data_IF_827154274109
#
_entry.id   IF_827154274109
#
_cell.length_a   1.000
_cell.length_b   1.000
_cell.length_c   1.000
_cell.angle_alpha   90.00
_cell.angle_beta   90.00
_cell.angle_gamma   90.00
#
_symmetry.space_group_name_H-M   'P 1'
#
loop_
_entity.id
_entity.type
_entity.pdbx_description
1 polymer ?
#
# COMPACT_ATOMS: atom_id res chain seq x y z
N UNK A 1 -22.71 4.02 -19.71
CA UNK A 1 -22.17 3.86 -19.58
C UNK A 1 -21.91 3.68 -17.81
N UNK A 2 -21.56 2.14 -17.49
CA UNK A 2 -21.61 2.27 -15.74
C UNK A 2 -19.97 2.90 -15.44
N UNK A 3 -20.18 3.86 -14.30
CA UNK A 3 -19.24 4.20 -14.12
C UNK A 3 -18.18 3.08 -13.45
N UNK A 4 -16.62 3.02 -13.68
CA UNK A 4 -16.10 1.87 -13.67
C UNK A 4 -15.55 2.41 -11.87
N UNK A 5 -15.89 1.73 -11.07
CA UNK A 5 -15.35 1.70 -9.98
C UNK A 5 -13.96 1.94 -9.72
N UNK A 6 -13.49 3.15 -8.44
CA UNK A 6 -12.09 3.73 -8.18
C UNK A 6 -11.72 3.10 -6.85
N UNK A 7 -10.46 2.76 -6.74
CA UNK A 7 -10.59 1.82 -5.83
C UNK A 7 -9.00 2.53 -5.11
N UNK A 8 -8.87 2.83 -3.92
CA UNK A 8 -7.56 3.38 -3.53
C UNK A 8 -7.01 2.29 -2.91
N UNK A 9 -5.66 1.83 -3.06
CA UNK A 9 -4.88 0.77 -2.33
C UNK A 9 -4.23 1.03 -1.20
N UNK A 10 -4.26 2.67 -1.12
CA UNK A 10 -3.09 3.09 0.05
C UNK A 10 -3.69 4.38 0.34
N UNK A 11 -3.85 4.20 1.75
CA UNK A 11 -4.51 4.86 2.67
C UNK A 11 -4.33 5.00 3.91
N UNK A 12 -3.69 5.91 4.81
CA UNK A 12 -3.16 5.90 6.46
C UNK A 12 -4.24 6.61 7.55
N UNK A 13 -4.87 5.70 8.09
CA UNK A 13 -5.72 6.54 9.12
C UNK A 13 -5.24 5.95 10.42
N UNK A 14 -5.35 7.06 11.79
CA UNK A 14 -5.33 6.70 12.88
C UNK A 14 -6.58 7.50 13.92
N UNK A 15 -6.70 6.76 14.93
CA UNK A 15 -7.50 7.50 16.43
C UNK A 15 -7.27 9.09 16.14
N UNK A 16 -8.61 9.32 15.82
CA UNK A 16 -8.55 11.32 15.67
C UNK A 16 -7.66 12.01 17.21
N UNK A 17 -7.37 11.36 18.16
CA UNK A 17 -6.90 11.75 19.63
C UNK A 17 -5.51 11.35 19.10
N UNK A 18 -4.92 10.38 18.05
CA UNK A 18 -3.17 11.06 17.66
C UNK A 18 -3.00 11.09 16.49
N UNK A 19 -4.10 11.51 15.47
CA UNK A 19 -3.65 11.86 14.16
C UNK A 19 -3.01 12.97 13.54
N UNK A 20 -3.61 13.76 14.83
CA UNK A 20 -2.63 14.98 13.84
C UNK A 20 -0.64 14.63 14.48
N UNK A 21 -0.24 13.98 15.72
CA UNK A 21 0.82 14.20 16.10
C UNK A 21 1.61 12.40 15.32
N UNK A 22 0.46 11.38 14.94
CA UNK A 22 0.79 10.81 13.96
C UNK A 22 2.15 11.16 12.59
N UNK A 23 0.98 12.28 12.40
CA UNK A 23 1.32 13.34 10.99
C UNK A 23 2.84 13.73 11.09
N UNK A 24 2.50 14.73 12.33
CA UNK A 24 3.57 15.77 12.82
C UNK A 24 5.20 14.69 12.56
N UNK A 25 6.28 15.17 11.94
CA UNK A 25 7.42 14.80 12.17
C UNK A 25 8.03 13.44 11.28
N UNK A 26 6.89 13.02 10.12
CA UNK A 26 7.60 11.73 9.98
C UNK A 26 7.78 11.60 8.11
N UNK A 27 7.90 13.22 7.97
CA UNK A 27 8.44 13.14 6.40
C UNK A 27 9.23 14.04 6.05
N UNK A 28 10.41 14.64 6.23
CA UNK A 28 11.31 15.83 6.05
C UNK A 28 10.76 16.46 4.95
N UNK A 29 10.37 17.58 4.77
CA UNK A 29 10.05 18.24 3.68
C UNK A 29 8.59 17.97 2.68
N UNK A 30 7.35 17.42 3.34
CA UNK A 30 6.35 16.83 2.76
C UNK A 30 5.07 17.45 3.92
N UNK A 31 4.15 18.26 3.75
CA UNK A 31 2.70 18.64 4.48
C UNK A 31 1.71 18.20 4.06
N UNK A 32 1.62 16.84 5.21
CA UNK A 32 0.27 16.52 5.05
C UNK A 32 -1.02 16.88 4.19
N UNK A 33 -1.95 16.79 3.06
CA UNK A 33 -3.14 17.51 2.75
C UNK A 33 -4.25 17.16 3.34
N UNK A 34 -3.79 15.92 4.09
CA UNK A 34 -5.36 15.13 4.99
C UNK A 34 -4.93 15.32 6.19
N UNK A 35 -6.21 15.66 6.83
CA UNK A 35 -5.81 14.98 8.83
C UNK A 35 -6.11 13.91 9.20
N UNK A 36 -5.56 12.78 8.59
CA UNK A 36 -5.33 11.56 8.93
C UNK A 36 -6.84 10.58 9.77
N UNK A 37 -7.23 11.06 9.72
CA UNK A 37 -8.69 10.53 10.55
C UNK A 37 -9.75 9.97 9.46
N UNK A 38 -10.65 8.97 9.70
CA UNK A 38 -11.58 8.07 9.33
C UNK A 38 -12.88 9.44 8.39
N UNK A 39 -12.70 9.89 9.60
CA UNK A 39 -13.59 11.50 8.47
C UNK A 39 -13.24 12.36 7.45
N UNK A 40 -11.82 12.32 7.79
CA UNK A 40 -11.00 13.35 6.53
C UNK A 40 -10.91 12.42 5.47
N UNK A 41 -10.71 11.10 5.62
CA UNK A 41 -10.47 10.01 4.45
C UNK A 41 -11.93 9.67 3.68
N UNK A 42 -13.16 10.00 4.00
CA UNK A 42 -14.10 9.65 4.10
C UNK A 42 -14.81 11.10 2.79
N UNK A 43 -14.33 12.49 3.85
CA UNK A 43 -14.65 13.27 2.70
C UNK A 43 -13.64 13.53 1.76
N UNK A 44 -12.54 13.33 1.94
CA UNK A 44 -11.55 12.96 0.23
C UNK A 44 -12.43 12.27 -0.58
N UNK A 45 -12.85 10.94 -0.57
CA UNK A 45 -13.41 9.99 -1.20
C UNK A 45 -14.46 10.53 -1.84
N UNK A 46 -15.35 11.07 -1.20
CA UNK A 46 -16.81 11.73 -1.44
C UNK A 46 -15.77 13.53 -3.18
N UNK A 47 -15.22 13.92 -2.29
CA UNK A 47 -14.68 15.09 -2.76
C UNK A 47 -13.54 14.41 -4.22
N UNK A 48 -12.87 13.75 -4.43
CA UNK A 48 -12.45 12.89 -5.29
C UNK A 48 -12.67 11.39 -6.31
N UNK A 49 -13.83 11.69 -5.92
CA UNK A 49 -14.46 10.35 -6.78
C UNK A 49 -13.87 9.11 -6.39
N UNK A 50 -13.23 8.73 -5.30
CA UNK A 50 -12.81 7.38 -5.01
C UNK A 50 -13.91 6.80 -4.04
N UNK A 51 -14.47 5.21 -4.69
CA UNK A 51 -15.54 5.16 -4.62
C UNK A 51 -15.48 3.76 -2.96
N UNK A 52 -14.21 3.50 -3.41
CA UNK A 52 -13.43 2.60 -2.45
C UNK A 52 -12.34 2.95 -2.00
N UNK A 53 -11.61 2.03 -0.61
CA UNK A 53 -10.66 2.41 0.01
C UNK A 53 -9.87 1.60 0.63
N UNK A 54 -8.68 0.96 0.57
CA UNK A 54 -7.84 0.46 1.56
C UNK A 54 -7.74 0.85 2.52
N UNK A 55 -7.78 0.73 3.80
CA UNK A 55 -7.19 1.80 5.10
C UNK A 55 -6.30 1.00 6.15
N UNK A 56 -5.22 1.31 6.26
CA UNK A 56 -4.06 0.80 7.30
C UNK A 56 -4.11 1.37 8.53
N UNK A 57 -3.85 0.77 9.36
CA UNK A 57 -4.11 1.03 11.24
C UNK A 57 -2.41 0.34 11.06
N UNK A 58 -1.36 0.90 10.95
CA UNK A 58 0.28 0.69 11.18
C UNK A 58 0.41 0.79 12.75
N UNK A 59 1.22 -0.05 13.33
CA UNK A 59 1.98 -0.26 14.93
C UNK A 59 3.31 0.19 14.11
N UNK A 60 4.08 1.01 14.83
CA UNK A 60 5.70 0.61 14.84
C UNK A 60 6.15 -0.14 16.21
N UNK A 61 5.51 -0.99 17.01
CA UNK A 61 5.88 -1.78 18.43
C UNK A 61 4.66 -2.27 18.51
N UNK A 62 5.55 -4.21 19.08
CA UNK A 62 4.50 -5.21 18.86
C UNK A 62 3.33 -5.07 19.88
N UNK A 63 3.55 -3.79 20.97
CA UNK A 63 2.70 -3.43 21.56
C UNK A 63 1.41 -2.53 21.82
N UNK A 64 1.59 -2.33 20.48
CA UNK A 64 0.51 -1.65 19.25
C UNK A 64 -0.23 -2.47 18.77
N UNK A 65 -0.07 -3.61 18.23
CA UNK A 65 -0.57 -4.26 17.21
C UNK A 65 -1.87 -4.67 17.58
N UNK A 66 -2.21 -4.88 18.55
CA UNK A 66 -3.34 -5.49 19.16
C UNK A 66 -4.51 -4.46 18.82
N UNK A 67 -4.23 -3.14 19.16
CA UNK A 67 -4.99 -1.91 19.26
C UNK A 67 -5.12 -1.36 18.15
N UNK A 68 -3.91 -1.36 16.99
CA UNK A 68 -3.82 -0.88 16.11
C UNK A 68 -4.91 -1.63 14.95
N UNK A 69 -5.15 -2.97 15.05
CA UNK A 69 -5.78 -3.99 14.41
C UNK A 69 -7.15 -3.63 15.06
N UNK A 70 -7.37 -3.87 16.11
CA UNK A 70 -8.81 -3.96 16.62
C UNK A 70 -9.58 -2.37 16.10
N UNK A 71 -8.46 -1.20 15.84
CA UNK A 71 -8.79 0.07 15.59
C UNK A 71 -9.47 -0.13 14.04
N UNK A 72 -8.80 -0.61 13.27
CA UNK A 72 -9.31 -0.61 11.43
C UNK A 72 -10.16 -1.53 11.72
N UNK A 73 -10.26 -2.85 12.11
CA UNK A 73 -11.34 -3.45 12.29
C UNK A 73 -12.38 -2.85 12.29
N UNK A 74 -12.85 -1.93 13.42
CA UNK A 74 -14.08 -1.27 13.66
C UNK A 74 -14.53 -0.49 12.86
N UNK A 75 -13.48 0.08 11.65
CA UNK A 75 -13.74 0.95 10.14
C UNK A 75 -14.31 0.32 9.78
N UNK A 76 -13.91 -0.68 8.99
CA UNK A 76 -14.98 -1.57 8.02
C UNK A 76 -15.93 -1.02 7.73
N UNK A 77 -16.75 -0.60 6.57
CA UNK A 77 -17.35 -0.18 5.68
C UNK A 77 -17.73 -1.38 4.23
N UNK A 78 -19.03 -0.95 3.32
CA UNK A 78 -19.43 -1.45 2.27
C UNK A 78 -18.13 -0.31 1.38
N UNK A 79 -17.26 0.76 2.14
CA UNK A 79 -16.55 1.58 1.24
C UNK A 79 -15.00 1.77 1.39
N UNK A 80 -14.76 0.54 2.74
CA UNK A 80 -13.70 0.71 3.33
C UNK A 80 -13.29 -1.06 3.72
N UNK A 81 -12.04 -1.44 2.81
CA UNK A 81 -11.24 -2.31 3.82
C UNK A 81 -10.44 -2.24 4.61
N UNK A 82 -10.61 -2.51 5.69
CA UNK A 82 -9.41 -2.48 6.65
C UNK A 82 -8.23 -3.66 6.58
N UNK A 83 -6.95 -3.12 6.39
CA UNK A 83 -5.73 -3.46 6.33
C UNK A 83 -4.96 -3.74 7.97
N UNK A 84 -4.86 -4.62 8.54
CA UNK A 84 -4.23 -4.67 9.84
C UNK A 84 -2.55 -4.27 9.93
N UNK A 85 -2.03 -4.97 10.60
CA UNK A 85 -0.49 -4.61 10.97
C UNK A 85 -0.25 -6.03 12.05
N UNK A 86 1.07 -6.36 11.54
CA UNK A 86 2.40 -7.24 12.08
C UNK A 86 3.06 -6.52 12.86
N UNK A 87 4.20 -7.54 13.68
CA UNK A 87 5.63 -7.04 14.31
C UNK A 87 6.45 -8.25 14.27
N UNK A 88 7.42 -8.22 13.80
CA UNK A 88 8.55 -9.17 14.29
C UNK A 88 9.31 -8.69 15.81
N UNK A 89 8.75 -8.62 16.66
CA UNK A 89 8.78 -9.07 18.21
C UNK A 89 7.39 -9.37 18.76
N UNK A 90 6.96 -9.99 17.69
CA UNK A 90 5.75 -10.88 17.97
C UNK A 90 6.00 -12.26 17.90
N UNK A 91 5.17 -13.55 18.08
CA UNK A 91 5.48 -14.90 17.63
C UNK A 91 4.54 -14.57 16.31
N UNK A 92 5.18 -15.73 15.84
CA UNK A 92 3.90 -15.54 14.27
C UNK A 92 2.21 -15.89 14.77
N UNK A 93 2.40 -17.02 15.66
CA UNK A 93 1.09 -17.03 16.14
C UNK A 93 0.39 -16.07 17.09
N UNK A 94 1.37 -15.41 17.65
CA UNK A 94 0.49 -14.13 18.14
C UNK A 94 -0.23 -12.73 17.14
N UNK A 95 0.59 -12.57 16.51
CA UNK A 95 0.52 -11.96 15.25
C UNK A 95 -0.80 -12.57 14.22
N UNK A 96 -0.81 -13.85 13.92
CA UNK A 96 -1.89 -14.24 13.46
C UNK A 96 -3.27 -14.23 14.04
N UNK A 97 -2.93 -14.66 15.30
CA UNK A 97 -4.19 -14.87 16.23
C UNK A 97 -5.04 -13.18 16.31
N UNK A 98 -3.61 -12.44 16.20
CA UNK A 98 -4.36 -10.86 16.25
C UNK A 98 -5.19 -10.34 15.47
N UNK A 99 -4.85 -11.10 14.04
CA UNK A 99 -5.63 -10.87 12.81
C UNK A 99 -6.89 -11.78 12.47
N UNK A 100 -6.43 -12.93 12.96
CA UNK A 100 -8.04 -13.59 13.13
C UNK A 100 -9.10 -13.07 13.85
N UNK A 101 -8.84 -12.71 15.19
CA UNK A 101 -9.40 -12.06 16.09
C UNK A 101 -10.52 -11.11 15.38
N UNK A 102 -9.87 -9.89 14.50
CA UNK A 102 -10.19 -9.22 14.11
C UNK A 102 -10.47 -9.16 13.12
N UNK A 103 -10.94 -10.40 12.03
CA UNK A 103 -11.22 -10.75 10.94
C UNK A 103 -10.23 -10.12 9.35
N UNK A 104 -9.00 -9.63 9.71
CA UNK A 104 -8.56 -8.93 9.28
C UNK A 104 -7.76 -9.61 8.14
N UNK A 105 -7.80 -9.77 6.53
CA UNK A 105 -7.29 -10.30 5.69
C UNK A 105 -6.73 -9.97 4.58
N UNK A 106 -6.15 -8.60 5.45
CA UNK A 106 -4.70 -7.38 4.66
C UNK A 106 -3.64 -6.99 5.47
N UNK A 107 -2.48 -6.92 5.50
CA UNK A 107 -1.88 -6.66 6.40
C UNK A 107 -0.94 -5.13 5.24
N UNK A 108 -0.35 -4.02 6.12
CA UNK A 108 0.59 -3.36 5.46
C UNK A 108 1.61 -3.35 6.28
N UNK A 109 3.12 -4.07 5.50
CA UNK A 109 4.60 -3.75 6.30
C UNK A 109 5.15 -2.45 5.63
N UNK A 110 5.87 -1.72 6.35
CA UNK A 110 6.44 -0.55 6.50
C UNK A 110 7.71 -0.82 6.92
N UNK A 111 8.79 -1.35 6.70
CA UNK A 111 10.17 -1.98 7.34
C UNK A 111 11.10 -0.71 7.81
N UNK A 112 11.02 0.14 6.98
CA UNK A 112 11.66 1.42 7.87
C UNK A 112 10.85 2.22 9.18
N UNK A 113 9.70 2.03 9.05
CA UNK A 113 8.90 2.87 9.90
C UNK A 113 8.62 1.63 11.38
N UNK A 114 8.76 0.25 11.36
CA UNK A 114 9.07 -1.39 12.07
C UNK A 114 10.31 -1.28 12.49
N UNK A 115 11.00 -1.23 11.79
CA UNK A 115 12.65 -1.21 11.89
C UNK A 115 13.00 -2.19 11.83
N UNK A 116 12.52 -2.77 10.70
CA UNK A 116 13.05 -4.03 10.23
C UNK A 116 13.92 -4.06 8.84
N UNK A 117 14.68 -5.31 8.17
CA UNK A 117 14.43 -5.22 7.02
C UNK A 117 13.27 -6.18 6.12
N UNK A 118 13.14 -5.95 4.84
CA UNK A 118 12.21 -6.36 3.76
C UNK A 118 12.56 -8.29 3.69
N UNK A 119 13.85 -8.09 3.76
CA UNK A 119 14.09 -9.11 3.46
C UNK A 119 14.84 -10.26 4.83
N UNK A 120 14.55 -9.59 5.73
CA UNK A 120 14.60 -10.72 7.24
C UNK A 120 13.84 -11.71 7.37
N UNK A 121 14.26 -12.54 7.35
CA UNK A 121 14.31 -14.13 7.94
C UNK A 121 13.07 -14.29 9.01
N UNK A 122 12.69 -13.36 9.91
CA UNK A 122 11.33 -13.44 10.71
C UNK A 122 10.45 -13.38 9.68
N UNK A 123 10.49 -11.96 8.80
CA UNK A 123 9.02 -12.31 8.15
C UNK A 123 8.74 -13.57 7.15
N UNK A 124 9.81 -14.18 6.57
CA UNK A 124 9.45 -15.29 5.51
C UNK A 124 8.70 -16.51 6.86
N UNK A 125 8.99 -16.35 7.85
CA UNK A 125 7.82 -17.76 8.52
C UNK A 125 6.57 -16.91 8.78
N UNK A 126 6.54 -15.58 8.78
CA UNK A 126 5.00 -14.52 8.81
C UNK A 126 4.63 -14.51 7.13
N UNK A 127 5.01 -14.83 6.50
CA UNK A 127 4.76 -15.05 4.73
C UNK A 127 4.25 -16.18 4.45
N UNK A 128 4.93 -17.25 4.72
CA UNK A 128 4.53 -18.98 4.80
C UNK A 128 3.35 -18.87 5.84
N UNK A 129 2.80 -18.53 6.88
CA UNK A 129 1.69 -18.44 7.78
C UNK A 129 0.22 -17.80 7.02
N UNK A 130 1.04 -16.35 6.37
CA UNK A 130 0.09 -15.65 5.62
C UNK A 130 -0.39 -16.69 4.42
N UNK A 131 0.56 -17.27 3.63
CA UNK A 131 0.07 -18.29 2.11
C UNK A 131 -0.83 -17.14 1.46
N UNK A 132 -1.91 -17.68 0.62
CA UNK A 132 -2.53 -16.88 0.14
C UNK A 132 -3.66 -15.86 0.74
N UNK A 133 -3.72 -16.51 1.66
CA UNK A 133 -5.06 -15.99 2.54
C UNK A 133 -5.13 -14.50 3.36
N UNK A 134 -3.71 -13.94 3.68
CA UNK A 134 -3.46 -12.73 3.78
C UNK A 134 -2.59 -12.02 2.95
N UNK A 135 -3.35 -11.07 2.09
CA UNK A 135 -3.02 -9.81 1.18
C UNK A 135 -1.78 -9.26 2.25
N UNK A 136 -0.75 -8.57 1.50
CA UNK A 136 0.42 -7.73 2.14
C UNK A 136 0.55 -6.76 0.86
N UNK A 137 0.71 -5.50 1.44
CA UNK A 137 0.79 -4.31 0.86
C UNK A 137 2.42 -3.92 1.84
N UNK A 138 3.58 -3.67 1.10
CA UNK A 138 4.49 -3.15 1.62
C UNK A 138 5.05 -2.23 1.28
N UNK A 139 5.63 -0.88 2.15
CA UNK A 139 6.41 -0.50 1.58
C UNK A 139 8.23 -0.39 1.06
N UNK A 140 8.11 -0.30 -0.51
CA UNK A 140 9.84 -0.16 -0.83
C UNK A 140 10.35 0.93 -1.17
N UNK A 141 11.41 1.19 -1.25
CA UNK A 141 11.94 2.56 -1.25
C UNK A 141 12.10 3.45 0.18
N UNK A 142 12.87 4.69 -0.80
CA UNK A 142 12.96 5.91 0.78
C UNK A 142 11.49 6.05 1.59
N UNK A 143 12.03 6.71 2.64
CA UNK A 143 11.49 6.92 3.69
C UNK A 143 11.36 7.10 4.84
N UNK A 144 12.72 6.90 5.24
CA UNK A 144 13.50 7.20 6.29
C UNK A 144 14.86 7.98 6.26
N UNK A 145 15.75 8.06 7.21
CA UNK A 145 16.79 8.40 7.07
C UNK A 145 17.89 7.81 7.16
N UNK A 146 19.54 8.32 6.43
CA UNK A 146 20.62 7.43 6.65
C UNK A 146 20.12 6.20 5.98
N UNK A 147 21.00 5.36 6.72
CA UNK A 147 20.68 3.72 6.59
C UNK A 147 19.82 3.10 6.15
N UNK A 148 18.72 3.73 7.25
CA UNK A 148 17.30 2.81 7.24
C UNK A 148 16.48 3.18 5.81
N UNK A 149 16.73 3.61 5.26
CA UNK A 149 16.48 3.66 3.10
C UNK A 149 17.19 2.42 2.84
N UNK A 150 17.71 1.51 3.83
CA UNK A 150 18.75 0.15 2.78
C UNK A 150 17.76 -0.92 3.42
N UNK A 151 16.70 -1.07 4.60
CA UNK A 151 15.99 -1.78 4.54
C UNK A 151 14.43 -2.18 3.92
N UNK A 152 14.58 -1.59 3.12
CA UNK A 152 13.25 -2.10 1.68
C UNK A 152 13.95 -1.55 0.73
N UNK A 153 14.58 -2.29 -0.38
CA UNK A 153 15.02 -1.71 -1.56
C UNK A 153 14.31 -3.03 -2.77
N UNK A 154 14.58 -2.93 -3.44
CA UNK A 154 13.65 -3.59 -4.67
C UNK A 154 14.25 -4.64 -4.75
N UNK A 155 15.39 -4.77 -4.47
CA UNK A 155 16.45 -6.15 -4.49
C UNK A 155 15.80 -7.13 -3.53
N UNK A 156 15.22 -6.48 -2.16
CA UNK A 156 14.99 -7.17 -1.51
C UNK A 156 13.63 -7.78 -1.66
N UNK A 157 12.71 -6.63 -2.01
CA UNK A 157 11.18 -7.45 -2.79
C UNK A 157 11.58 -8.50 -3.71
N UNK A 158 12.61 -8.15 -4.72
CA UNK A 158 12.62 -9.24 -5.73
C UNK A 158 12.29 -10.59 -5.24
N UNK A 159 13.76 -10.45 -3.75
CA UNK A 159 14.17 -11.99 -3.45
C UNK A 159 12.67 -12.58 -2.66
N UNK A 160 11.89 -11.66 -2.12
CA UNK A 160 10.72 -12.11 -1.44
C UNK A 160 9.62 -12.53 -2.58
N UNK A 161 9.50 -11.76 -3.86
CA UNK A 161 8.81 -12.01 -4.53
C UNK A 161 8.96 -13.85 -5.51
N UNK A 162 10.38 -13.98 -5.27
CA UNK A 162 10.94 -15.24 -5.62
C UNK A 162 10.69 -16.33 -4.68
N UNK A 163 11.08 -16.31 -3.50
CA UNK A 163 11.04 -17.36 -2.56
C UNK A 163 9.13 -17.56 -2.21
N UNK A 164 8.61 -16.55 -2.25
CA UNK A 164 6.58 -16.96 -1.38
C UNK A 164 5.86 -16.16 -3.08
N UNK A 165 6.28 -17.39 -4.24
CA UNK A 165 5.43 -17.30 -5.27
C UNK A 165 3.71 -17.24 -4.99
N UNK A 166 3.41 -17.88 -3.91
CA UNK A 166 2.00 -17.92 -3.60
C UNK A 166 1.69 -16.69 -2.77
N UNK A 167 2.28 -15.67 -2.13
CA UNK A 167 1.91 -14.47 -1.42
C UNK A 167 1.31 -13.53 -1.96
N UNK A 168 -0.02 -13.15 -1.68
CA UNK A 168 -0.76 -12.21 -2.54
C UNK A 168 0.12 -10.54 -1.96
N UNK A 169 1.43 -10.36 -2.70
CA UNK A 169 2.34 -8.99 -1.91
C UNK A 169 1.78 -7.86 -3.26
N UNK A 170 1.63 -6.76 -2.96
CA UNK A 170 1.58 -5.83 -3.26
C UNK A 170 2.91 -4.67 -2.96
N UNK A 171 3.11 -4.01 -4.10
CA UNK A 171 4.58 -3.22 -3.25
C UNK A 171 4.07 -1.87 -3.71
N UNK A 172 4.75 -1.62 -3.10
CA UNK A 172 3.95 0.38 -2.66
C UNK A 172 5.08 1.44 -3.90
N UNK A 173 4.81 2.73 -4.80
CA UNK A 173 5.46 3.45 -5.11
C UNK A 173 5.91 2.43 -6.44
N UNK A 174 5.26 1.92 -7.78
CA UNK A 174 6.32 0.69 -8.22
C UNK A 174 7.50 -0.19 -7.65
N UNK A 175 7.10 -0.51 -6.81
CA UNK A 175 8.23 -1.54 -5.50
C UNK A 175 9.69 -0.65 -5.70
N UNK A 176 9.89 0.89 -5.50
CA UNK A 176 11.04 1.43 -5.72
C UNK A 176 10.82 2.74 -5.25
N UNK A 177 10.06 3.30 -4.33
CA UNK A 177 9.95 5.09 -3.87
C UNK A 177 11.91 5.77 -3.70
N UNK A 178 11.38 6.69 -4.93
CA UNK A 178 12.77 7.10 -4.96
C UNK A 178 13.67 6.17 -5.49
N UNK A 179 13.72 5.19 -5.91
CA UNK A 179 14.91 4.24 -6.52
C UNK A 179 14.44 3.41 -8.02
N UNK A 180 13.60 4.27 -8.69
CA UNK A 180 12.46 3.71 -9.93
C UNK A 180 13.49 2.93 -10.83
N UNK A 181 14.79 3.40 -10.79
CA UNK A 181 15.70 2.68 -12.06
C UNK A 181 16.07 0.97 -11.26
N UNK A 182 16.44 1.32 -9.83
CA UNK A 182 16.14 -0.21 -9.54
C UNK A 182 14.86 -1.41 -9.30
N UNK A 183 13.81 -0.24 -9.30
CA UNK A 183 12.62 -0.93 -9.24
C UNK A 183 12.45 -1.67 -10.74
N UNK A 184 12.74 -0.91 -11.91
CA UNK A 184 12.43 -1.11 -13.35
C UNK A 184 14.17 -2.13 -13.64
N UNK A 185 14.63 -2.14 -12.83
CA UNK A 185 15.69 -3.44 -13.36
C UNK A 185 15.50 -4.94 -12.58
N UNK A 186 14.98 -4.74 -11.05
CA UNK A 186 14.73 -5.89 -10.24
C UNK A 186 13.37 -6.27 -9.88
N UNK A 187 12.47 -5.26 -10.09
CA UNK A 187 10.96 -5.62 -10.04
C UNK A 187 10.12 -5.66 -11.09
N UNK A 188 9.90 -4.94 -11.69
CA UNK A 188 9.07 -4.78 -12.87
C UNK A 188 9.16 -5.81 -13.92
N UNK A 189 8.06 -6.69 -14.24
CA UNK A 189 7.83 -7.52 -14.69
C UNK A 189 7.96 -9.20 -14.09
N UNK A 190 8.02 -8.84 -12.61
CA UNK A 190 8.28 -9.76 -11.83
C UNK A 190 6.62 -9.96 -11.60
N UNK A 191 6.16 -11.30 -10.61
CA UNK A 191 4.62 -11.87 -10.48
C UNK A 191 4.24 -10.70 -9.04
N UNK A 192 4.68 -10.11 -8.96
CA UNK A 192 3.95 -8.98 -7.98
C UNK A 192 3.06 -7.86 -8.47
N UNK A 193 2.27 -7.86 -7.20
CA UNK A 193 0.90 -6.20 -7.58
C UNK A 193 2.29 -4.66 -7.69
N UNK A 194 2.36 -3.96 -8.00
CA UNK A 194 3.10 -2.81 -8.28
C UNK A 194 1.70 -1.59 -7.84
N UNK A 195 1.61 -0.54 -6.75
CA UNK A 195 0.44 -0.04 -6.64
C UNK A 195 1.49 1.73 -6.62
N UNK A 196 1.00 2.05 -7.69
CA UNK A 196 1.33 3.39 -8.13
C UNK A 196 1.12 4.58 -7.47
N UNK A 197 1.19 4.94 -6.29
CA UNK A 197 1.11 6.14 -5.40
C UNK A 197 2.92 6.76 -5.44
N UNK A 198 2.79 7.80 -5.86
CA UNK A 198 4.08 8.44 -5.72
C UNK A 198 4.18 9.95 -4.72
N UNK A 199 4.38 9.97 -3.77
CA UNK A 199 4.76 11.73 -3.20
C UNK A 199 5.40 11.67 -3.85
N UNK A 200 5.63 13.50 -3.87
CA UNK A 200 4.39 14.23 -3.56
C UNK A 200 3.59 14.10 -4.70
N UNK A 201 3.73 14.21 -6.01
CA UNK A 201 2.73 13.18 -6.91
C UNK A 201 3.57 12.24 -8.03
N UNK A 202 2.85 11.29 -8.59
CA UNK A 202 2.92 10.55 -9.46
C UNK A 202 3.40 11.81 -11.17
N UNK A 203 2.56 12.60 -11.19
CA UNK A 203 3.11 13.75 -12.30
C UNK A 203 4.66 13.64 -12.26
N UNK A 204 5.03 13.64 -11.19
CA UNK A 204 6.85 14.20 -11.41
C UNK A 204 7.50 13.17 -12.15
N UNK A 205 6.89 11.76 -12.06
CA UNK A 205 7.74 10.83 -13.31
C UNK A 205 7.23 11.06 -14.94
N UNK A 206 7.81 11.06 -15.53
CA UNK A 206 7.27 11.47 -17.04
C UNK A 206 6.46 10.50 -17.46
N UNK A 207 5.57 10.92 -17.85
CA UNK A 207 4.17 10.00 -18.12
C UNK A 207 5.41 8.79 -19.39
N UNK A 208 5.95 9.13 -20.58
CA UNK A 208 6.47 7.89 -20.93
C UNK A 208 7.44 6.76 -20.60
N UNK A 209 7.72 7.35 -19.72
CA UNK A 209 8.39 6.21 -18.39
C UNK A 209 7.33 5.49 -17.39
N UNK A 210 5.89 6.21 -17.62
CA UNK A 210 5.48 5.24 -16.81
C UNK A 210 4.46 4.17 -17.57
N UNK A 211 4.25 5.05 -18.76
CA UNK A 211 3.90 3.86 -19.87
C UNK A 211 4.56 2.69 -20.23
N UNK A 212 5.98 2.69 -20.16
CA UNK A 212 7.02 2.05 -20.23
C UNK A 212 7.01 1.01 -19.31
N UNK A 213 6.79 1.34 -18.50
CA UNK A 213 6.70 0.59 -16.93
C UNK A 213 5.46 -0.29 -16.89
N UNK A 214 4.07 0.16 -17.19
CA UNK A 214 3.29 -0.50 -17.56
C UNK A 214 3.16 -1.33 -18.66
N UNK A 215 3.66 -1.18 -19.69
CA UNK A 215 3.66 -2.04 -20.73
C UNK A 215 4.48 -3.09 -20.03
N UNK A 216 6.07 -3.05 -19.78
CA UNK A 216 6.76 -3.77 -19.29
C UNK A 216 6.15 -5.17 -18.19
N UNK A 217 5.10 -4.34 -16.95
CA UNK A 217 5.08 -5.51 -16.05
C UNK A 217 3.70 -5.88 -16.08
N UNK A 218 2.60 -5.09 -16.93
CA UNK A 218 1.61 -5.87 -17.24
C UNK A 218 0.50 -5.14 -16.27
N UNK A 219 -0.56 -4.11 -16.75
CA UNK A 219 -1.66 -3.26 -16.10
C UNK A 219 -2.60 -4.45 -15.48
N UNK A 220 -2.60 -5.49 -15.44
CA UNK A 220 -3.37 -6.79 -14.65
C UNK A 220 -2.49 -7.14 -13.29
N UNK A 221 -1.24 -6.44 -13.06
CA UNK A 221 -0.92 -6.79 -11.90
C UNK A 221 -0.33 -5.40 -11.24
N UNK A 222 -1.34 -3.86 -11.10
CA UNK A 222 -1.36 -2.85 -10.82
C UNK A 222 -2.33 -2.05 -10.43
N UNK A 223 -2.42 -1.85 -9.67
CA UNK A 223 -3.86 -1.03 -8.92
C UNK A 223 -3.15 0.34 -8.22
N UNK A 224 -3.82 0.80 -8.50
CA UNK A 224 -3.66 2.63 -7.94
C UNK A 224 -3.71 2.62 -6.59
N UNK A 225 -3.12 3.63 -5.83
CA UNK A 225 -2.94 4.03 -4.62
C UNK A 225 -2.45 5.50 -4.43
N UNK A 226 -3.05 6.45 -3.78
CA UNK A 226 -2.87 7.80 -3.70
C UNK A 226 -1.85 7.97 -2.43
N UNK A 227 -1.41 7.40 -1.29
CA UNK A 227 -0.53 7.31 -0.29
C UNK A 227 -1.71 8.05 1.02
N UNK A 228 -2.37 8.61 0.68
CA UNK A 228 -3.32 9.27 1.57
C UNK A 228 -2.85 9.11 3.04
N UNK A 229 -2.90 10.15 3.97
CA UNK A 229 -3.12 12.06 3.63
C UNK A 229 -1.68 13.06 3.13
N UNK A 230 -0.92 11.82 2.50
CA UNK A 230 0.63 12.95 1.98
C UNK A 230 0.22 13.38 0.60
N UNK A 231 -0.67 12.46 -0.54
CA UNK A 231 -0.76 12.71 -1.65
C UNK A 231 -2.28 12.92 -1.76
N UNK A 232 -2.39 14.08 -2.89
CA UNK A 232 -4.25 14.28 -3.60
C UNK A 232 -4.81 12.72 -4.13
N UNK A 233 -5.34 12.07 -3.67
CA UNK A 233 -6.17 11.27 -4.41
C UNK A 233 -7.05 11.72 -6.29
N UNK A 234 -7.11 13.34 -6.33
CA UNK A 234 -7.77 12.94 -7.61
C UNK A 234 -6.43 13.51 -8.44
N UNK A 235 -5.00 13.98 -7.89
CA UNK A 235 -4.05 14.38 -8.93
C UNK A 235 -3.71 13.04 -9.20
N UNK A 236 -3.69 12.01 -8.28
CA UNK A 236 -2.96 10.42 -8.78
C UNK A 236 -3.85 10.32 -9.87
N UNK A 237 -5.15 9.91 -9.75
CA UNK A 237 -6.22 9.67 -10.54
C UNK A 237 -5.58 10.42 -12.05
N UNK A 238 -6.15 11.89 -12.04
CA UNK A 238 -5.70 12.34 -12.81
C UNK A 238 -4.02 12.41 -13.97
N UNK A 239 -3.07 11.55 -12.94
CA UNK A 239 -1.96 11.28 -13.47
C UNK A 239 -1.96 9.78 -14.33
N UNK A 240 -2.90 8.89 -13.99
CA UNK A 240 -3.26 7.74 -14.55
C UNK A 240 -3.70 7.92 -15.55
N UNK A 241 -4.62 8.57 -15.45
CA UNK A 241 -5.30 9.39 -17.09
C UNK A 241 -4.56 10.01 -17.87
N UNK A 242 -3.41 10.85 -17.46
CA UNK A 242 -2.83 11.24 -18.50
C UNK A 242 -1.36 10.10 -19.49
N UNK A 243 -1.87 9.05 -19.10
CA UNK A 243 -0.92 7.91 -19.54
C UNK A 243 -1.76 7.62 -20.64
N UNK A 244 -3.13 7.85 -21.32
CA UNK A 244 -3.67 7.25 -22.09
C UNK A 244 -3.76 6.14 -22.58
N UNK A 245 -3.97 5.40 -21.50
CA UNK A 245 -4.00 3.58 -21.67
C UNK A 245 -4.78 3.22 -22.53
N UNK A 246 -5.30 1.89 -22.77
CA UNK A 246 -6.85 1.27 -23.50
C UNK A 246 -7.64 1.46 -22.23
N UNK A 247 -8.82 1.89 -22.46
CA UNK A 247 -9.40 1.99 -21.58
C UNK A 247 -9.99 1.09 -20.44
N UNK A 248 -9.57 -0.29 -20.74
CA UNK A 248 -9.77 -1.45 -19.81
C UNK A 248 -8.70 -1.55 -19.20
N UNK A 249 -7.23 -1.29 -19.57
CA UNK A 249 -6.20 -1.16 -18.43
C UNK A 249 -6.02 -0.11 -17.50
N UNK A 250 -6.74 1.00 -18.05
CA UNK A 250 -6.98 2.33 -16.81
C UNK A 250 -8.23 1.61 -15.32
N UNK A 251 -8.54 1.34 -16.11
CA UNK A 251 -10.07 0.91 -15.41
C UNK A 251 -9.38 -0.33 -14.22
N UNK A 252 -8.93 -1.59 -14.43
CA UNK A 252 -8.39 -2.28 -14.35
C UNK A 252 -6.73 -2.14 -13.48
N UNK A 253 -6.44 -1.06 -13.44
CA UNK A 253 -5.33 -0.20 -12.26
C UNK A 253 -6.22 0.55 -11.71
N UNK A 254 -7.02 1.78 -12.05
CA UNK A 254 -7.87 2.60 -10.83
C UNK A 254 -8.98 1.17 -10.06
N UNK A 255 -9.10 0.61 -10.20
CA UNK A 255 -9.83 -0.07 -9.28
C UNK A 255 -10.13 -1.88 -9.24
N UNK A 256 -10.11 -2.46 -10.76
CA UNK A 256 -10.39 -3.47 -11.26
C UNK A 256 -9.49 -4.68 -10.63
N UNK A 257 -8.18 -4.12 -11.06
CA UNK A 257 -7.56 -5.23 -10.29
C UNK A 257 -7.81 -5.62 -8.34
N UNK A 258 -7.38 -4.04 -8.16
CA UNK A 258 -7.79 -4.08 -6.55
C UNK A 258 -9.15 -5.15 -5.72
N UNK A 259 -10.41 -4.96 -6.90
CA UNK A 259 -11.20 -5.38 -6.48
C UNK A 259 -11.53 -6.81 -6.41
N UNK A 260 -10.57 -7.48 -7.05
CA UNK A 260 -10.46 -8.98 -7.46
C UNK A 260 -9.32 -9.76 -6.00
N UNK A 261 -8.54 -8.68 -5.65
CA UNK A 261 -7.70 -8.82 -4.53
C UNK A 261 -8.51 -8.77 -3.20
N UNK A 262 -9.03 -7.53 -2.97
CA UNK A 262 -10.21 -7.57 -1.96
C UNK A 262 -11.46 -8.20 -1.58
N UNK A 263 -11.63 -8.45 -3.02
CA UNK A 263 -13.65 -9.37 -2.83
C UNK A 263 -14.32 -8.57 -2.80
N UNK A 264 -14.67 -7.27 -3.52
CA UNK A 264 -15.07 -6.36 -3.58
C UNK A 264 -16.23 -6.95 -4.58
N UNK A 265 -16.92 -6.61 -5.12
CA UNK A 265 -17.85 -6.42 -6.22
C UNK A 265 -17.77 -5.28 -7.15
N UNK A 266 -17.43 -5.88 -8.58
CA UNK A 266 -17.12 -4.46 -9.31
C UNK A 266 -18.67 -3.69 -10.74
#
# INVERSE_FOLDING_TARGET
>A
MRQRMIIDAHTHVWPDRIAAKALAGRVPGMEALGDGTISGLRRSMDETGVDHCVAFGIADHARHVERANEFISSRATDRLTPFGTVHLDLSVEENMDSLARHGIKGVKLHPLFQRFALDDRRLWALFDAFGSDIAVIAHVGFGGEGSANDNSTPQMLADVVRNFPRLRLMACHFGGFRRLDEAERYVVGLPVVLETSWPPSLAEIPTERLRRIVRRHGPERMVFGSDWPMVDPAAEIEAIRRLELHEDDEAAILGGNLAEIIGVGG
#
